data_IF_271209684972
#
_entry.id   IF_271209684972
#
_cell.length_a   1.000
_cell.length_b   1.000
_cell.length_c   1.000
_cell.angle_alpha   90.00
_cell.angle_beta   90.00
_cell.angle_gamma   90.00
#
_symmetry.space_group_name_H-M   'P 1'
#
loop_
_entity.id
_entity.type
_entity.pdbx_description
1 polymer ?
#
# COMPACT_ATOMS: atom_id res chain seq x y z
N UNK A 1 -4.67 -11.33 -21.76
CA UNK A 1 -5.29 -10.63 -20.84
C UNK A 1 -3.64 -9.68 -19.58
N UNK A 2 -3.55 -8.84 -19.80
CA UNK A 2 -2.36 -8.35 -18.38
C UNK A 2 -3.33 -7.02 -18.18
N UNK A 3 -3.61 -7.23 -16.77
CA UNK A 3 -3.94 -6.33 -15.90
C UNK A 3 -3.13 -5.34 -15.58
N UNK A 4 -3.58 -4.16 -15.62
CA UNK A 4 -2.31 -3.31 -15.53
C UNK A 4 -2.34 -2.80 -13.98
N UNK A 5 -0.89 -3.28 -13.15
CA UNK A 5 -0.69 -3.45 -12.26
C UNK A 5 -0.54 -1.45 -12.24
N UNK A 6 -1.71 -1.13 -11.31
CA UNK A 6 -2.09 0.06 -11.01
C UNK A 6 -1.20 0.45 -10.01
N UNK A 7 0.06 1.31 -10.28
CA UNK A 7 1.09 1.47 -9.21
C UNK A 7 0.69 2.41 -8.61
N UNK A 8 -0.40 2.38 -8.00
CA UNK A 8 -1.67 3.02 -7.04
C UNK A 8 -1.61 2.63 -5.75
N UNK A 9 -1.38 2.57 -4.41
CA UNK A 9 -1.87 2.52 -3.46
C UNK A 9 -3.34 2.46 -3.18
N UNK A 10 -3.83 1.15 -2.27
CA UNK A 10 -5.30 1.29 -2.49
C UNK A 10 -5.62 1.73 -1.40
N UNK A 11 -5.34 2.44 -0.48
CA UNK A 11 -5.19 3.23 1.11
C UNK A 11 -5.34 4.56 0.37
N UNK A 12 -4.26 5.11 -0.32
CA UNK A 12 -4.26 6.76 -0.23
C UNK A 12 -4.48 7.11 -1.75
N UNK A 13 -4.35 5.94 -3.30
CA UNK A 13 -4.73 6.00 -4.51
C UNK A 13 -3.59 6.52 -4.53
N UNK A 14 -2.72 7.41 -4.06
CA UNK A 14 -1.43 7.74 -4.67
C UNK A 14 -0.14 6.91 -5.25
N UNK A 15 0.25 7.08 -5.39
CA UNK A 15 1.98 6.26 -6.55
C UNK A 15 2.65 5.39 -5.30
N UNK A 16 2.21 3.96 -5.32
CA UNK A 16 2.68 3.19 -4.21
C UNK A 16 4.26 2.68 -4.65
N UNK A 17 4.90 3.39 -5.58
CA UNK A 17 6.46 3.21 -5.71
C UNK A 17 6.90 1.67 -5.86
N UNK A 18 6.23 0.93 -6.11
CA UNK A 18 6.34 -0.45 -6.69
C UNK A 18 7.00 -0.82 -7.51
N UNK A 19 8.30 -1.47 -7.80
CA UNK A 19 8.57 -1.76 -9.06
C UNK A 19 7.99 -2.92 -9.31
N UNK A 20 7.82 -4.15 -8.70
CA UNK A 20 7.34 -5.21 -8.95
C UNK A 20 8.92 -6.02 -9.35
N UNK A 21 9.68 -5.45 -8.58
CA UNK A 21 11.04 -6.59 -8.55
C UNK A 21 11.49 -6.64 -7.39
N UNK A 22 12.41 -7.86 -7.22
CA UNK A 22 12.49 -8.62 -6.26
C UNK A 22 13.45 -7.48 -5.03
N UNK A 23 13.94 -6.35 -5.96
CA UNK A 23 14.88 -4.97 -5.36
C UNK A 23 14.31 -4.12 -4.74
N UNK A 24 12.52 -4.34 -4.69
CA UNK A 24 11.76 -3.21 -4.46
C UNK A 24 11.95 -3.50 -2.98
N UNK A 25 10.91 -1.94 -2.40
CA UNK A 25 11.32 -2.05 -0.72
C UNK A 25 10.02 -2.80 0.17
N UNK A 26 9.35 -3.34 -1.01
CA UNK A 26 7.96 -4.10 -0.34
C UNK A 26 8.36 -5.54 -0.07
N UNK A 27 9.58 -5.64 -0.89
CA UNK A 27 9.37 -7.10 -0.38
C UNK A 27 10.37 -7.46 1.16
N UNK A 28 11.47 -6.06 1.15
CA UNK A 28 11.95 -6.22 2.66
C UNK A 28 11.11 -5.53 3.72
N UNK A 29 9.75 -5.16 3.17
CA UNK A 29 9.30 -4.06 4.48
C UNK A 29 7.97 -5.02 4.96
N UNK A 30 8.03 -5.57 6.10
CA UNK A 30 6.67 -6.08 6.70
C UNK A 30 5.52 -5.49 6.62
N UNK A 31 4.15 -5.65 6.17
CA UNK A 31 3.22 -4.91 5.99
C UNK A 31 2.24 -5.36 6.95
N UNK A 32 2.21 -4.19 7.76
CA UNK A 32 1.20 -4.21 8.61
C UNK A 32 -0.67 -5.09 8.51
N UNK A 33 -0.91 -5.75 9.15
CA UNK A 33 -2.20 -6.76 8.80
C UNK A 33 -3.39 -5.42 8.93
N UNK A 34 -3.09 -5.09 9.36
CA UNK A 34 -4.16 -3.60 9.69
C UNK A 34 -4.37 -3.15 8.54
N UNK A 35 -3.50 -2.53 7.33
CA UNK A 35 -3.19 -1.91 6.66
C UNK A 35 -3.85 -2.73 5.02
N UNK A 36 -3.21 -4.30 5.63
CA UNK A 36 -4.35 -5.70 4.34
C UNK A 36 -5.18 -5.86 4.09
N UNK A 37 -6.03 -5.55 5.81
CA UNK A 37 -7.70 -5.70 5.97
C UNK A 37 -8.07 -4.49 5.64
N UNK A 38 -7.70 -3.31 5.88
CA UNK A 38 -8.23 -1.94 5.38
C UNK A 38 -7.80 -2.04 3.20
N UNK A 39 -7.17 -2.20 2.73
CA UNK A 39 -6.83 -2.54 1.22
C UNK A 39 -7.90 -3.33 0.98
N UNK A 40 -8.08 -4.84 1.71
CA UNK A 40 -8.98 -6.39 1.45
C UNK A 40 -10.32 -5.27 1.64
N UNK A 41 -11.06 -4.81 2.66
CA UNK A 41 -11.92 -3.99 2.60
C UNK A 41 -12.55 -3.52 1.55
N UNK A 42 -11.24 -2.50 0.60
CA UNK A 42 -11.68 -1.62 -0.72
C UNK A 42 -11.85 -2.49 -1.45
N UNK A 43 -11.63 -4.15 -1.76
CA UNK A 43 -11.53 -4.71 -2.93
C UNK A 43 -10.49 -4.83 -3.99
N UNK A 44 -9.42 -4.13 -3.05
CA UNK A 44 -7.68 -4.47 -3.90
C UNK A 44 -7.01 -4.70 -3.27
N UNK A 45 -7.13 -6.62 -4.27
CA UNK A 45 -6.40 -7.20 -2.90
C UNK A 45 -4.88 -7.93 -3.45
N UNK A 46 -4.97 -6.86 -4.87
CA UNK A 46 -3.61 -7.18 -5.85
C UNK A 46 -3.05 -6.23 -5.85
N UNK A 47 -2.99 -5.13 -5.05
CA UNK A 47 -1.75 -4.07 -5.31
C UNK A 47 -1.07 -3.53 -4.34
N UNK A 48 -0.45 -2.90 -4.05
CA UNK A 48 0.89 -2.68 -3.00
C UNK A 48 0.86 -2.06 -2.66
N UNK A 49 0.46 -1.67 -1.08
CA UNK A 49 0.56 -0.38 -0.23
C UNK A 49 1.74 0.31 -0.39
N UNK A 50 1.58 1.42 -0.31
CA UNK A 50 3.30 2.28 -0.59
C UNK A 50 3.89 2.51 0.78
N UNK A 51 4.92 2.59 0.43
CA UNK A 51 5.87 2.76 1.83
C UNK A 51 5.47 4.19 2.97
N UNK A 52 4.91 5.31 2.13
CA UNK A 52 4.04 6.10 3.18
C UNK A 52 2.81 5.92 4.15
N UNK A 53 2.43 5.48 3.24
CA UNK A 53 1.29 4.21 4.06
C UNK A 53 1.39 3.62 5.68
N UNK A 54 2.55 2.75 5.19
CA UNK A 54 3.31 1.92 6.07
C UNK A 54 3.91 2.85 6.93
N UNK A 55 4.43 3.77 6.48
CA UNK A 55 5.57 4.85 7.48
C UNK A 55 4.91 5.31 8.39
N UNK A 56 3.82 5.48 8.42
CA UNK A 56 2.48 6.59 8.75
C UNK A 56 1.84 5.59 9.69
N UNK A 57 1.58 4.79 9.34
CA UNK A 57 1.14 3.83 10.20
C UNK A 57 1.95 3.48 11.37
N UNK A 58 3.34 3.09 11.49
CA UNK A 58 4.14 2.70 12.39
C UNK A 58 4.24 3.85 13.08
N UNK A 59 4.30 5.38 12.60
CA UNK A 59 4.60 6.48 13.29
C UNK A 59 3.37 7.12 14.05
N UNK A 60 2.10 6.50 13.81
CA UNK A 60 0.93 7.18 14.20
C UNK A 60 0.07 6.27 14.85
N UNK A 61 0.62 4.81 14.66
CA UNK A 61 -0.49 3.89 15.43
C UNK A 61 -2.18 3.77 14.68
N UNK A 62 -2.06 4.54 13.80
CA UNK A 62 -3.10 4.98 13.11
C UNK A 62 -3.73 5.05 11.92
N UNK A 63 -4.77 4.05 11.23
CA UNK A 63 -5.09 3.79 9.90
C UNK A 63 -4.87 5.29 9.14
N UNK A 64 -4.01 5.34 8.04
CA UNK A 64 -4.44 6.61 6.77
C UNK A 64 -5.77 6.55 5.96
N UNK A 65 -6.43 7.62 6.49
CA UNK A 65 -7.50 7.54 5.65
C UNK A 65 -6.73 8.40 4.75
N UNK A 66 -7.27 7.84 3.34
CA UNK A 66 -6.66 8.45 1.76
C UNK A 66 -7.32 9.98 1.55
N UNK A 67 -7.32 10.77 2.55
CA UNK A 67 -7.73 12.57 2.42
C UNK A 67 -6.96 13.31 3.21
N UNK A 68 -5.70 13.05 3.78
CA UNK A 68 -4.52 14.43 3.73
C UNK A 68 -3.73 14.24 3.08
N UNK A 69 -4.07 15.37 2.07
CA UNK A 69 -2.85 16.37 1.25
C UNK A 69 -2.07 17.03 1.91
#
# INVERSE_FOLDING_TARGET
>A
MKQPLSNQCPICLGSNQCSADTSCWCMQTKVPEALIALAKKRGLNSQCICKKCIDRFEKTGSLPTGSEQ
#
